data_IF_538407648157
#
_entry.id   IF_538407648157
#
_cell.length_a   1.000
_cell.length_b   1.000
_cell.length_c   1.000
_cell.angle_alpha   90.00
_cell.angle_beta   90.00
_cell.angle_gamma   90.00
#
_symmetry.space_group_name_H-M   'P 1'
#
loop_
_entity.id
_entity.type
_entity.pdbx_description
1 polymer ?
#
# COMPACT_ATOMS: atom_id res chain seq x y z
N UNK A 1 20.72 8.45 -14.20
CA UNK A 1 21.23 7.77 -14.61
C UNK A 1 19.73 6.45 -14.67
N UNK A 2 19.88 5.95 -15.54
CA UNK A 2 18.65 4.83 -16.36
C UNK A 2 18.45 3.72 -15.16
N UNK A 3 18.24 3.09 -14.57
CA UNK A 3 18.78 1.80 -13.82
C UNK A 3 18.63 0.56 -15.06
N UNK A 4 19.49 -0.47 -14.32
CA UNK A 4 19.42 -1.63 -15.35
C UNK A 4 17.62 -1.78 -15.75
N UNK A 5 18.16 -2.84 -17.02
CA UNK A 5 16.99 -3.34 -17.40
C UNK A 5 16.08 -4.26 -16.50
N UNK A 6 15.29 -3.56 -16.23
CA UNK A 6 13.78 -4.55 -15.24
C UNK A 6 13.06 -5.27 -16.15
N UNK A 7 12.81 -6.48 -15.63
CA UNK A 7 12.20 -7.35 -16.31
C UNK A 7 10.87 -8.16 -15.49
N UNK A 8 9.93 -8.35 -16.39
CA UNK A 8 8.70 -8.89 -15.76
C UNK A 8 8.04 -8.01 -14.93
N UNK A 9 7.11 -9.19 -13.93
CA UNK A 9 6.08 -8.14 -12.86
C UNK A 9 6.91 -9.28 -11.59
N UNK A 10 6.89 -8.47 -10.35
CA UNK A 10 6.51 -9.21 -9.33
C UNK A 10 6.31 -8.19 -7.74
N UNK A 11 6.85 -8.81 -6.56
CA UNK A 11 6.55 -7.77 -5.74
C UNK A 11 7.47 -7.71 -4.83
N UNK A 12 7.93 -6.45 -4.62
CA UNK A 12 8.43 -5.53 -4.10
C UNK A 12 8.21 -5.80 -1.99
N UNK A 13 8.68 -6.18 -1.48
CA UNK A 13 9.14 -5.92 0.15
C UNK A 13 10.16 -5.10 0.16
N UNK A 14 9.91 -4.21 1.35
CA UNK A 14 11.14 -3.75 1.92
C UNK A 14 10.77 -3.21 3.74
N UNK A 15 12.51 -3.27 4.07
CA UNK A 15 12.07 -3.74 5.78
C UNK A 15 13.67 -3.17 5.99
N UNK A 16 13.94 -2.68 7.46
CA UNK A 16 14.80 -2.16 7.68
C UNK A 16 14.89 -2.35 9.56
N UNK A 17 15.94 -2.57 9.92
CA UNK A 17 16.43 -2.60 11.44
C UNK A 17 16.00 -3.95 11.58
N UNK A 18 15.23 -3.71 13.44
CA UNK A 18 14.51 -5.06 13.74
C UNK A 18 12.74 -4.73 13.45
N UNK A 19 12.60 -5.55 12.21
CA UNK A 19 11.40 -5.93 11.89
C UNK A 19 10.35 -7.47 12.35
N UNK A 20 9.18 -7.51 12.05
CA UNK A 20 8.73 -8.34 12.50
C UNK A 20 8.64 -9.41 10.64
N UNK A 21 9.61 -10.55 11.06
CA UNK A 21 9.77 -11.33 10.26
C UNK A 21 8.59 -12.59 10.53
N UNK A 22 7.33 -12.76 11.32
CA UNK A 22 6.33 -13.71 11.10
C UNK A 22 5.72 -12.81 10.60
N UNK A 23 4.96 -11.68 10.48
CA UNK A 23 4.57 -10.56 9.58
C UNK A 23 4.70 -10.70 8.14
N UNK A 24 6.12 -10.38 7.63
CA UNK A 24 6.70 -10.43 6.50
C UNK A 24 6.50 -11.68 5.66
N UNK A 25 6.66 -12.65 6.41
CA UNK A 25 5.84 -14.22 6.47
C UNK A 25 4.70 -14.59 6.04
N UNK A 26 3.90 -13.93 6.85
CA UNK A 26 1.98 -14.12 6.95
C UNK A 26 2.43 -13.94 5.41
N UNK A 27 2.87 -12.50 5.11
CA UNK A 27 2.42 -11.54 3.55
C UNK A 27 3.05 -12.31 2.61
N UNK A 28 4.28 -13.21 2.47
CA UNK A 28 4.82 -13.71 1.61
C UNK A 28 3.91 -15.02 1.00
N UNK A 29 4.12 -15.78 2.43
CA UNK A 29 2.77 -17.36 2.16
C UNK A 29 1.23 -17.02 1.47
N UNK A 30 0.67 -15.29 2.02
CA UNK A 30 -0.81 -15.41 1.12
C UNK A 30 -0.12 -14.87 -0.08
N UNK A 31 1.12 -14.47 -0.35
CA UNK A 31 0.92 -14.10 -1.95
C UNK A 31 0.72 -15.19 -2.58
N UNK A 32 1.80 -16.05 -2.09
CA UNK A 32 2.10 -17.45 -2.73
C UNK A 32 0.95 -18.27 -2.97
N UNK A 33 -0.05 -18.41 -1.82
CA UNK A 33 -1.38 -18.96 -2.38
C UNK A 33 -1.71 -18.68 -2.73
N UNK A 34 -2.12 -17.01 -3.50
CA UNK A 34 -3.13 -16.74 -4.35
C UNK A 34 -2.33 -16.56 -5.78
N UNK A 35 -1.15 -16.09 -5.74
CA UNK A 35 -0.18 -15.87 -7.15
C UNK A 35 0.99 -16.52 -6.68
N UNK A 36 1.20 -18.04 -6.80
CA UNK A 36 2.55 -18.70 -6.78
C UNK A 36 3.22 -18.43 -8.15
N UNK A 37 3.01 -17.75 -8.99
CA UNK A 37 3.61 -17.43 -10.18
C UNK A 37 4.12 -16.29 -10.03
N UNK A 38 3.92 -15.34 -8.84
CA UNK A 38 4.21 -14.09 -8.68
C UNK A 38 6.00 -14.26 -8.25
N UNK A 39 6.96 -13.67 -8.41
CA UNK A 39 8.27 -13.93 -7.99
C UNK A 39 8.37 -12.35 -6.65
N UNK A 40 8.88 -12.95 -5.54
CA UNK A 40 8.73 -11.68 -4.80
C UNK A 40 10.24 -11.34 -4.60
N UNK A 41 10.81 -9.80 -4.33
CA UNK A 41 12.21 -9.49 -3.78
C UNK A 41 11.51 -8.97 -2.65
N UNK A 42 12.74 -9.63 -1.59
CA UNK A 42 12.94 -8.61 -0.01
C UNK A 42 13.71 -7.82 -0.09
N UNK A 43 14.24 -6.28 -0.42
CA UNK A 43 15.33 -5.09 -0.06
C UNK A 43 14.94 -5.02 1.40
N UNK A 44 16.33 -5.44 2.04
CA UNK A 44 17.20 -4.97 3.58
C UNK A 44 17.68 -3.93 3.57
N UNK A 45 17.24 -2.98 3.79
CA UNK A 45 17.79 -1.70 4.52
C UNK A 45 18.65 -1.63 5.39
N UNK A 46 19.47 -0.30 5.32
CA UNK A 46 20.65 -0.26 6.76
C UNK A 46 19.38 0.15 7.89
N UNK A 47 19.96 -0.82 8.54
CA UNK A 47 19.60 0.02 10.29
C UNK A 47 19.14 1.10 10.58
N UNK A 48 19.46 2.34 10.27
CA UNK A 48 19.14 3.37 10.02
C UNK A 48 18.17 3.88 9.74
N UNK A 49 17.51 3.28 8.36
CA UNK A 49 16.70 3.90 7.88
C UNK A 49 15.05 3.91 8.33
N UNK A 50 14.63 4.58 7.90
CA UNK A 50 13.17 4.72 8.40
C UNK A 50 12.09 4.92 7.84
N UNK A 51 10.86 4.87 8.13
CA UNK A 51 9.65 4.54 6.74
C UNK A 51 9.39 5.41 5.58
N UNK A 52 10.71 6.73 5.93
CA UNK A 52 10.51 7.39 4.87
C UNK A 52 11.58 7.38 3.42
N UNK A 53 12.25 5.85 4.29
CA UNK A 53 13.22 5.60 2.87
C UNK A 53 12.53 4.84 1.85
N UNK A 54 11.24 4.26 2.01
CA UNK A 54 10.32 3.85 1.28
C UNK A 54 10.30 4.34 -0.30
N UNK A 55 10.47 5.66 -0.10
CA UNK A 55 9.77 6.85 -1.26
C UNK A 55 11.09 6.17 -2.98
N UNK A 56 12.00 5.27 -1.76
CA UNK A 56 12.85 4.85 -2.61
C UNK A 56 12.72 3.69 -3.81
N UNK A 57 11.19 2.90 -3.23
CA UNK A 57 10.97 1.68 -4.07
C UNK A 57 11.11 1.12 -5.26
N UNK A 58 10.64 2.47 -5.97
CA UNK A 58 11.03 2.23 -7.76
C UNK A 58 11.71 2.16 -7.91
N UNK A 59 13.11 2.66 -7.00
CA UNK A 59 14.68 2.56 -8.12
C UNK A 59 14.73 1.01 -7.65
N UNK A 60 14.62 0.83 -6.21
CA UNK A 60 14.72 -1.21 -5.48
C UNK A 60 14.43 -1.89 -6.50
N UNK A 61 13.09 -1.83 -6.95
CA UNK A 61 12.65 -3.00 -7.46
C UNK A 61 13.25 -2.97 -8.51
N UNK A 62 13.04 -5.21 -8.91
CA UNK A 62 13.92 -5.07 -10.06
C UNK A 62 13.02 -6.05 -11.23
N UNK A 63 11.41 -5.39 -10.90
CA UNK A 63 10.44 -5.54 -11.70
C UNK A 63 10.21 -4.81 -12.41
N UNK A 64 9.65 -4.69 -13.92
CA UNK A 64 9.57 -3.63 -14.68
C UNK A 64 7.67 -3.20 -14.08
N UNK A 65 6.84 -4.17 -14.14
CA UNK A 65 5.66 -3.93 -13.22
C UNK A 65 5.51 -4.06 -11.79
N UNK A 66 5.76 -3.47 -10.77
CA UNK A 66 6.20 -4.04 -9.50
C UNK A 66 4.89 -3.61 -8.44
N UNK A 67 4.34 -4.52 -7.88
CA UNK A 67 3.70 -4.45 -6.87
C UNK A 67 4.65 -4.15 -5.26
N UNK A 68 4.48 -3.31 -4.50
CA UNK A 68 4.70 -3.00 -3.31
C UNK A 68 3.86 -3.32 -2.11
N UNK A 69 3.94 -4.03 -1.43
CA UNK A 69 3.65 -4.28 0.03
C UNK A 69 3.97 -4.64 1.52
N UNK A 70 3.51 -3.39 2.44
CA UNK A 70 3.89 -3.59 3.22
C UNK A 70 4.11 -5.20 4.00
N UNK A 71 4.79 -5.37 4.79
CA UNK A 71 5.23 -6.58 5.76
C UNK A 71 3.62 -7.14 6.01
N UNK A 72 2.94 -6.19 7.16
CA UNK A 72 1.72 -6.80 7.51
C UNK A 72 0.41 -6.78 6.23
N UNK A 73 0.68 -6.92 5.69
CA UNK A 73 -0.70 -7.17 4.18
C UNK A 73 -0.92 -8.63 4.62
N UNK A 74 -1.93 -9.32 3.96
CA UNK A 74 -3.12 -10.30 3.32
C UNK A 74 -3.09 -10.34 2.50
N UNK A 75 -2.85 -11.26 1.41
CA UNK A 75 -3.24 -11.33 0.07
C UNK A 75 -4.57 -12.14 -0.02
N UNK A 76 -5.48 -11.91 -0.52
CA UNK A 76 -6.77 -12.31 -0.45
C UNK A 76 -7.54 -12.58 -1.67
N UNK A 77 -6.96 -12.24 -2.82
CA UNK A 77 -7.60 -12.75 -3.70
C UNK A 77 -6.56 -12.01 -5.01
N UNK A 78 -7.05 -12.41 -6.27
CA UNK A 78 -6.41 -12.39 -7.72
C UNK A 78 -6.07 -10.72 -7.97
N UNK A 79 -4.87 -10.60 -8.33
CA UNK A 79 -4.20 -9.11 -7.77
C UNK A 79 -4.14 -8.63 -9.52
N UNK A 80 -4.14 -9.03 -10.48
CA UNK A 80 -3.88 -8.86 -11.83
C UNK A 80 -4.30 -7.70 -12.75
N UNK A 81 -6.00 -7.15 -12.15
CA UNK A 81 -6.22 -5.96 -11.95
C UNK A 81 -5.69 -4.83 -11.76
N UNK A 82 -4.96 -5.18 -10.60
CA UNK A 82 -4.00 -4.11 -10.10
C UNK A 82 -2.86 -3.55 -11.07
N UNK A 83 -2.10 -4.68 -11.32
CA UNK A 83 -0.96 -4.81 -12.31
C UNK A 83 -1.59 -4.03 -14.05
N UNK A 84 -2.50 -4.68 -14.41
CA UNK A 84 -3.48 -3.63 -15.37
C UNK A 84 -3.52 -2.09 -15.11
N UNK A 85 -3.90 -1.98 -14.24
CA UNK A 85 -3.88 -0.57 -13.87
C UNK A 85 -2.88 0.28 -13.91
N UNK A 86 -1.92 -0.19 -13.34
CA UNK A 86 -0.53 0.04 -13.15
C UNK A 86 0.26 0.48 -14.56
N UNK A 87 0.02 -0.58 -15.13
CA UNK A 87 0.48 -0.28 -16.73
C UNK A 87 0.23 0.52 -17.44
N UNK A 88 -1.11 0.60 -17.14
CA UNK A 88 -2.13 1.51 -17.89
C UNK A 88 -1.98 3.03 -17.35
N UNK A 89 -1.63 3.42 -16.34
CA UNK A 89 -1.74 4.51 -15.69
C UNK A 89 -0.29 5.13 -15.07
N UNK A 90 0.28 4.12 -14.99
CA UNK A 90 1.67 4.36 -14.61
C UNK A 90 1.91 4.03 -12.89
N UNK A 91 0.78 4.26 -12.17
CA UNK A 91 0.32 3.61 -11.24
C UNK A 91 -0.83 3.79 -10.73
N UNK A 92 -1.63 2.74 -9.50
CA UNK A 92 -2.45 2.43 -9.01
C UNK A 92 -2.16 2.19 -7.52
N UNK A 93 -3.24 2.91 -6.69
CA UNK A 93 -3.38 3.09 -5.09
C UNK A 93 -4.27 2.69 -4.75
N UNK A 94 -4.46 2.95 -3.53
CA UNK A 94 -6.06 3.19 -2.68
C UNK A 94 -5.62 4.70 -2.12
N UNK A 95 -7.11 5.22 -1.93
CA UNK A 95 -7.20 6.01 -1.18
C UNK A 95 -6.97 5.95 0.62
N UNK A 96 -6.39 6.83 0.98
CA UNK A 96 -5.68 6.35 2.55
C UNK A 96 -7.59 6.72 3.13
N UNK A 97 -7.93 5.70 4.35
CA UNK A 97 -8.89 5.77 5.39
C UNK A 97 -9.22 7.30 5.95
N UNK A 98 -8.41 7.86 5.79
CA UNK A 98 -7.70 9.32 6.39
C UNK A 98 -7.88 9.86 5.08
N UNK A 99 -8.49 10.69 4.04
CA UNK A 99 -8.28 11.29 2.72
C UNK A 99 -7.30 12.26 3.15
N UNK A 100 -7.66 12.99 3.81
CA UNK A 100 -7.11 14.70 4.23
C UNK A 100 -6.09 14.54 4.41
N UNK A 101 -4.89 15.26 3.86
CA UNK A 101 -3.39 15.05 3.94
C UNK A 101 -3.10 16.08 5.04
N UNK A 102 -4.13 17.18 4.75
CA UNK A 102 -3.74 18.61 5.54
C UNK A 102 -3.87 18.49 7.31
N UNK A 103 -3.78 16.83 7.82
CA UNK A 103 -3.76 16.28 8.87
C UNK A 103 -2.06 16.31 9.51
N UNK A 104 -0.90 16.43 8.26
CA UNK A 104 0.28 16.40 8.18
C UNK A 104 0.92 18.30 8.05
N UNK A 105 1.65 18.14 8.87
CA UNK A 105 2.50 19.84 8.62
C UNK A 105 3.17 20.02 7.46
N UNK A 106 2.97 21.20 7.18
CA UNK A 106 3.16 21.54 5.50
C UNK A 106 2.55 21.15 4.52
N UNK A 107 1.62 20.27 4.98
CA UNK A 107 0.04 20.64 3.59
C UNK A 107 -1.00 21.17 3.75
N UNK A 108 -1.49 21.75 2.93
CA UNK A 108 -2.47 22.69 3.12
C UNK A 108 -3.43 22.06 1.99
N UNK A 109 -5.15 22.75 1.97
CA UNK A 109 -6.12 22.55 1.13
C UNK A 109 -6.94 20.82 1.08
N UNK A 110 -7.11 20.36 -0.09
CA UNK A 110 -7.51 19.19 -0.76
C UNK A 110 -6.60 18.49 -0.97
N UNK A 111 -5.92 18.37 -0.63
CA UNK A 111 -4.35 17.02 -0.78
C UNK A 111 -4.74 15.98 -0.43
N UNK A 112 -5.45 15.02 -1.13
CA UNK A 112 -5.77 13.98 -0.91
C UNK A 112 -4.31 12.64 -0.71
N UNK A 113 -4.99 12.14 0.25
CA UNK A 113 -4.31 11.54 0.95
C UNK A 113 -4.32 9.62 0.62
N UNK A 114 -3.20 8.95 0.06
CA UNK A 114 -3.38 7.74 -0.73
C UNK A 114 -2.44 6.72 0.61
N UNK A 115 -3.10 5.52 0.79
CA UNK A 115 -2.13 4.57 1.51
C UNK A 115 -1.31 4.19 0.62
N UNK A 116 -0.13 4.00 0.91
CA UNK A 116 1.42 3.45 0.67
C UNK A 116 1.66 2.22 0.85
N UNK A 117 0.95 1.25 1.90
CA UNK A 117 1.38 -0.31 1.99
C UNK A 117 0.90 -0.92 0.94
N UNK A 118 0.31 -0.67 0.09
CA UNK A 118 -0.27 -1.20 -1.47
C UNK A 118 -0.22 -0.42 -2.50
N UNK A 119 1.46 -0.29 -3.30
CA UNK A 119 0.91 0.58 -4.45
C UNK A 119 1.97 -0.84 -5.61
N UNK A 120 0.73 -0.36 -6.77
CA UNK A 120 0.71 -1.08 -8.24
C UNK A 120 1.63 -0.02 -8.60
N UNK A 121 2.65 0.06 -9.90
CA UNK A 121 3.50 0.93 -10.45
C UNK A 121 4.68 0.43 -11.19
N UNK A 122 4.80 0.98 -12.61
CA UNK A 122 5.79 1.10 -13.46
C UNK A 122 6.76 2.19 -13.63
N UNK A 123 8.07 2.41 -14.33
CA UNK A 123 8.87 3.07 -14.60
C UNK A 123 7.77 4.81 -14.84
N UNK A 124 6.87 4.21 -15.37
CA UNK A 124 5.85 5.23 -15.84
C UNK A 124 5.40 6.34 -14.53
N UNK A 125 5.81 5.98 -13.32
CA UNK A 125 5.52 6.78 -12.20
C UNK A 125 6.75 7.58 -11.71
N UNK A 126 7.64 7.24 -12.49
CA UNK A 126 8.90 8.14 -12.18
C UNK A 126 8.97 9.45 -11.61
N UNK A 127 8.03 10.65 -12.13
CA UNK A 127 8.18 11.92 -11.64
C UNK A 127 7.40 12.08 -10.65
N UNK A 128 6.54 10.94 -9.92
CA UNK A 128 5.73 10.87 -8.55
C UNK A 128 7.43 10.54 -7.58
N UNK A 129 7.59 8.88 -8.02
CA UNK A 129 8.48 8.48 -7.00
C UNK A 129 10.42 9.73 -6.90
N UNK A 130 10.07 10.85 -7.68
CA UNK A 130 11.96 11.17 -7.92
C UNK A 130 11.32 12.50 -7.00
N UNK A 131 9.68 12.92 -6.65
CA UNK A 131 8.93 14.15 -6.23
C UNK A 131 8.89 13.46 -4.99
N UNK A 132 8.18 12.46 -4.28
CA UNK A 132 8.08 11.75 -3.18
C UNK A 132 9.28 11.79 -2.62
N UNK A 133 10.67 11.39 -2.98
CA UNK A 133 12.14 11.02 -2.38
C UNK A 133 12.46 12.50 -2.25
N UNK A 134 12.24 13.49 -2.59
CA UNK A 134 11.95 14.84 -1.99
C UNK A 134 11.47 15.54 -1.01
N UNK A 135 10.29 15.29 -1.09
CA UNK A 135 8.92 15.87 -0.16
C UNK A 135 9.05 15.26 0.84
N UNK A 136 9.47 13.57 1.17
CA UNK A 136 9.72 12.58 2.05
C UNK A 136 10.56 13.49 3.31
N UNK A 137 11.28 14.12 2.52
CA UNK A 137 12.34 14.99 3.73
C UNK A 137 11.84 16.65 4.01
N UNK A 138 11.22 16.71 2.87
CA UNK A 138 10.91 18.63 2.93
C UNK A 138 9.68 19.25 3.95
N UNK A 139 9.02 17.93 4.22
CA UNK A 139 7.79 18.42 5.26
C UNK A 139 7.70 17.84 6.56
N UNK A 140 7.08 18.14 7.62
CA UNK A 140 6.65 17.96 8.23
C UNK A 140 5.66 16.81 8.55
N UNK A 141 6.06 15.40 8.19
CA UNK A 141 5.39 14.17 8.20
C UNK A 141 5.13 13.47 9.71
N UNK A 142 5.48 14.32 10.47
CA UNK A 142 4.29 13.71 11.89
C UNK A 142 3.11 13.75 12.05
N UNK A 143 2.25 13.44 12.42
CA UNK A 143 1.32 13.27 12.62
C UNK A 143 0.72 13.09 14.45
N UNK A 144 -0.54 13.63 14.85
CA UNK A 144 -0.85 13.47 16.25
C UNK A 144 -2.35 12.83 15.54
N UNK A 145 -2.60 11.24 16.74
CA UNK A 145 -3.84 10.98 16.06
C UNK A 145 -4.42 10.18 17.83
N UNK A 146 -5.68 10.22 17.90
CA UNK A 146 -6.43 9.05 18.74
C UNK A 146 -6.20 8.31 18.95
N UNK A 147 -5.80 7.46 19.93
CA UNK A 147 -5.26 6.22 20.32
C UNK A 147 -6.44 5.83 21.76
N UNK A 148 -7.57 5.56 21.69
CA UNK A 148 -8.30 5.48 22.58
C UNK A 148 -8.98 6.90 23.14
N UNK A 149 -8.45 7.25 24.33
CA UNK A 149 -9.05 8.49 25.22
C UNK A 149 -7.30 8.51 25.02
N UNK A 150 -6.54 8.67 24.60
CA UNK A 150 -4.90 8.81 24.81
C UNK A 150 -4.72 9.71 23.04
N UNK A 151 -3.84 11.10 23.33
CA UNK A 151 -3.31 11.48 21.69
C UNK A 151 -2.14 10.58 21.59
N UNK A 152 -1.65 10.36 20.81
CA UNK A 152 -0.59 9.31 20.06
C UNK A 152 0.20 10.41 19.44
N UNK A 153 1.33 10.59 18.82
CA UNK A 153 1.82 10.77 17.95
C UNK A 153 2.82 9.73 17.46
N UNK A 154 2.92 9.67 16.06
CA UNK A 154 3.43 8.98 15.07
C UNK A 154 4.76 10.03 14.63
N UNK A 155 6.44 10.17 14.54
CA UNK A 155 7.07 10.78 14.23
C UNK A 155 7.39 11.44 12.67
N UNK A 156 7.12 10.23 11.84
CA UNK A 156 7.57 10.33 10.63
C UNK A 156 6.31 9.50 10.08
N UNK A 157 5.89 9.58 8.37
CA UNK A 157 5.24 9.14 7.77
C UNK A 157 5.20 9.07 6.55
N UNK A 158 5.41 7.98 5.98
CA UNK A 158 5.82 8.09 4.26
C UNK A 158 4.88 8.49 3.46
N UNK A 159 3.37 8.28 3.52
CA UNK A 159 1.70 8.90 3.22
C UNK A 159 1.95 10.08 2.61
N UNK A 160 2.42 11.55 3.63
CA UNK A 160 2.35 12.57 3.85
C UNK A 160 3.45 12.86 2.71
N UNK A 161 4.43 12.40 2.32
CA UNK A 161 5.49 12.70 1.30
C UNK A 161 5.04 12.75 -0.08
N UNK A 162 4.06 11.05 -0.45
CA UNK A 162 3.60 11.00 -1.41
C UNK A 162 2.23 11.66 -1.70
N UNK A 163 1.69 11.95 -0.95
CA UNK A 163 0.52 12.56 -1.17
C UNK A 163 0.69 14.04 -1.87
N UNK A 164 1.79 14.61 -1.43
CA UNK A 164 2.83 15.92 -2.03
C UNK A 164 3.12 15.68 -2.98
N UNK A 165 3.71 14.87 -3.81
CA UNK A 165 4.41 14.31 -4.95
C UNK A 165 3.48 14.28 -5.79
N UNK A 166 2.13 13.22 -5.69
CA UNK A 166 1.14 13.16 -6.50
C UNK A 166 0.13 14.41 -7.07
N UNK A 167 0.24 15.61 -5.59
CA UNK A 167 -0.20 16.47 -5.81
C UNK A 167 0.75 17.59 -6.88
N UNK A 168 1.74 17.66 -6.14
CA UNK A 168 2.60 19.05 -7.14
C UNK A 168 3.08 17.92 -8.63
N UNK A 169 3.30 17.19 -8.91
CA UNK A 169 3.29 16.64 -10.10
C UNK A 169 2.58 16.50 -11.50
N UNK A 170 1.37 16.91 -10.49
CA UNK A 170 -0.13 16.56 -11.52
C UNK A 170 -1.11 15.16 -11.90
N UNK A 171 0.13 13.93 -11.26
CA UNK A 171 0.08 12.70 -11.59
C UNK A 171 -1.44 12.28 -11.71
N UNK A 172 -1.85 11.69 -12.24
CA UNK A 172 -3.57 10.94 -11.82
C UNK A 172 -3.46 9.21 -12.00
N UNK A 173 -3.00 8.86 -10.66
CA UNK A 173 -2.70 7.26 -10.53
C UNK A 173 -3.95 6.77 -10.60
N UNK A 174 -4.19 5.58 -10.93
CA UNK A 174 -5.98 5.11 -11.32
C UNK A 174 -6.17 4.00 -9.62
N UNK A 175 -7.50 5.17 -9.12
CA UNK A 175 -7.96 4.58 -7.85
C UNK A 175 -8.12 3.12 -7.89
N UNK A 176 -7.97 2.24 -6.85
CA UNK A 176 -7.90 1.11 -6.70
C UNK A 176 -9.08 1.57 -5.13
N UNK A 177 -10.30 0.54 -5.28
CA UNK A 177 -11.38 1.05 -4.08
C UNK A 177 -10.17 0.37 -2.98
N UNK A 178 -11.25 0.69 -1.85
CA UNK A 178 -10.06 0.51 -0.51
C UNK A 178 -10.41 -1.14 -0.25
N UNK A 179 -11.57 -2.32 -1.01
CA UNK A 179 -11.15 -3.50 -0.67
C UNK A 179 -9.63 -3.79 -1.17
N UNK A 180 -8.82 -3.28 -2.10
CA UNK A 180 -7.71 -3.63 -2.42
C UNK A 180 -6.42 -3.00 -1.56
N UNK A 181 -6.97 -2.38 -0.17
CA UNK A 181 -6.09 -2.08 0.54
C UNK A 181 -7.17 -1.80 2.41
N UNK A 182 -7.15 -2.81 2.36
CA UNK A 182 -8.65 -2.91 3.97
C UNK A 182 -8.20 -2.72 4.82
N UNK A 183 -7.97 -1.70 5.43
CA UNK A 183 -7.29 -1.60 6.98
C UNK A 183 -8.55 -1.41 8.20
N UNK A 184 -8.55 -2.50 8.44
CA UNK A 184 -9.66 -3.21 9.60
C UNK A 184 -9.73 -2.46 11.02
N UNK A 185 -9.31 -1.89 11.31
CA UNK A 185 -8.78 -0.97 12.86
C UNK A 185 -9.90 -0.03 12.19
N UNK A 186 -9.61 0.84 10.85
CA UNK A 186 -10.43 2.15 9.94
C UNK A 186 -11.50 2.11 9.81
N UNK A 187 -11.90 1.13 8.64
CA UNK A 187 -12.72 0.34 7.63
C UNK A 187 -13.36 -0.79 8.34
N UNK A 188 -14.64 -0.45 8.29
CA UNK A 188 -15.43 -1.43 9.58
C UNK A 188 -16.56 -2.04 8.52
N UNK A 189 -16.64 -1.87 7.19
CA UNK A 189 -18.06 -2.15 6.17
C UNK A 189 -17.32 -2.33 4.93
N UNK A 190 -17.54 -3.13 4.06
CA UNK A 190 -17.49 -3.26 2.22
C UNK A 190 -18.30 -4.40 1.65
N UNK A 191 -18.08 -3.72 -0.02
CA UNK A 191 -18.92 -4.81 -0.50
C UNK A 191 -18.11 -5.46 -1.13
N UNK A 192 -18.63 -7.16 -1.38
CA UNK A 192 -17.77 -7.54 -2.43
C UNK A 192 -16.54 -8.58 -1.47
N UNK A 193 -15.64 -9.15 -2.28
CA UNK A 193 -14.60 -9.81 -1.72
C UNK A 193 -13.03 -8.67 -1.33
N UNK A 194 -13.10 -8.91 -0.11
CA UNK A 194 -11.20 -8.29 -0.45
C UNK A 194 -10.17 -8.41 -0.83
N UNK A 195 -9.28 -7.85 -1.37
CA UNK A 195 -8.15 -8.27 -2.01
C UNK A 195 -7.27 -8.44 -1.34
N UNK A 196 -6.95 -7.38 -0.33
CA UNK A 196 -6.12 -7.04 0.66
C UNK A 196 -6.52 -6.76 1.94
N UNK A 197 -6.40 -7.37 2.58
CA UNK A 197 -6.26 -6.86 4.39
C UNK A 197 -4.62 -6.94 4.87
N UNK A 198 -5.01 -5.61 5.49
CA UNK A 198 -3.72 -4.77 5.97
C UNK A 198 -3.72 -4.58 7.46
N UNK A 199 -3.42 -5.00 7.82
CA UNK A 199 -3.47 -5.11 9.27
C UNK A 199 -2.28 -6.09 10.07
N UNK A 200 -1.36 -6.07 11.09
CA UNK A 200 -0.94 -7.07 12.12
C UNK A 200 -1.65 -8.07 12.33
N UNK A 201 -3.17 -8.18 12.85
CA UNK A 201 -4.04 -8.77 12.81
C UNK A 201 -4.13 -10.01 12.39
N UNK A 202 -4.70 -11.11 12.68
CA UNK A 202 -5.08 -12.13 11.80
C UNK A 202 -6.70 -11.98 10.80
N UNK A 203 -6.82 -12.60 9.47
CA UNK A 203 -8.05 -12.50 8.93
C UNK A 203 -9.26 -13.19 9.59
N UNK A 204 -10.16 -12.89 9.79
CA UNK A 204 -11.57 -13.26 10.70
C UNK A 204 -11.50 -14.34 9.96
N UNK A 205 -12.06 -15.34 10.20
CA UNK A 205 -12.70 -16.96 9.66
C UNK A 205 -13.88 -16.51 9.32
N UNK A 206 -14.90 -15.35 9.72
CA UNK A 206 -15.81 -15.37 8.88
C UNK A 206 -15.67 -14.44 7.40
N UNK A 207 -14.47 -13.68 7.76
CA UNK A 207 -14.43 -12.47 6.40
C UNK A 207 -14.05 -13.29 5.67
N UNK A 208 -12.83 -14.71 5.46
CA UNK A 208 -12.50 -15.48 4.67
C UNK A 208 -13.40 -16.09 3.63
N UNK A 209 -14.79 -16.70 4.68
CA UNK A 209 -15.95 -17.65 4.00
C UNK A 209 -16.59 -16.50 3.26
N UNK A 210 -16.77 -15.39 3.92
CA UNK A 210 -17.41 -14.41 3.20
C UNK A 210 -16.57 -13.81 1.43
N UNK A 211 -15.18 -13.90 1.70
CA UNK A 211 -14.09 -13.51 0.55
C UNK A 211 -14.85 -14.86 -0.47
N UNK A 212 -14.54 -15.96 0.23
CA UNK A 212 -14.84 -17.28 -0.95
C UNK A 212 -16.26 -16.79 -1.81
N UNK A 213 -17.26 -17.25 -0.48
CA UNK A 213 -18.48 -16.72 -1.43
C UNK A 213 -19.17 -15.20 -2.26
N UNK A 214 -18.33 -14.53 -2.24
CA UNK A 214 -18.44 -13.10 -3.02
C UNK A 214 -17.39 -13.09 -3.96
N UNK A 215 -16.27 -14.05 -4.36
CA UNK A 215 -15.44 -14.21 -5.50
C UNK A 215 -16.28 -15.21 -6.20
N UNK A 216 -17.23 -15.71 -6.24
CA UNK A 216 -18.00 -16.62 -7.24
C UNK A 216 -18.37 -16.06 -8.14
N UNK A 217 -18.30 -16.17 -9.72
CA UNK A 217 -18.56 -15.51 -10.66
C UNK A 217 -20.38 -15.07 -10.97
N UNK A 218 -21.11 -16.10 -10.24
CA UNK A 218 -22.99 -15.71 -10.05
C UNK A 218 -23.36 -15.01 -8.62
N UNK A 219 -21.82 -14.45 -7.69
CA UNK A 219 -22.10 -13.94 -6.31
C UNK A 219 -23.20 -13.00 -6.53
N UNK A 220 -24.56 -12.60 -5.61
CA UNK A 220 -24.84 -11.33 -5.50
C UNK A 220 -24.16 -10.77 -4.74
N UNK A 221 -23.76 -9.55 -5.25
CA UNK A 221 -22.87 -8.71 -4.33
C UNK A 221 -23.64 -8.21 -2.71
N UNK A 222 -22.81 -8.06 -2.25
CA UNK A 222 -23.49 -7.77 -0.57
C UNK A 222 -22.90 -6.87 0.20
N UNK A 223 -23.33 -6.42 1.05
CA UNK A 223 -22.66 -5.29 2.04
C UNK A 223 -22.26 -6.43 3.04
N UNK A 224 -20.95 -6.25 3.38
CA UNK A 224 -20.36 -6.90 5.23
C UNK A 224 -20.10 -6.06 6.28
N UNK A 225 -20.04 -6.10 7.21
CA UNK A 225 -19.72 -5.32 8.79
C UNK A 225 -18.59 -6.11 9.28
N UNK A 226 -18.05 -5.60 9.47
CA UNK A 226 -17.10 -6.22 10.63
C UNK A 226 -17.20 -5.67 12.25
N UNK A 227 -17.66 -6.65 12.61
CA UNK A 227 -18.29 -6.06 14.15
C UNK A 227 -16.77 -6.16 15.09
N UNK A 228 -16.78 -5.22 16.13
CA UNK A 228 -15.45 -5.18 17.17
C UNK A 228 -15.73 -6.12 18.40
#
# INVERSE_FOLDING_TARGET
MRPEKKAGRGVLYIVWGEFDTKALARSQNSLFDVHPELPFHVVELPDQSTLLDKATMLELSPFAETLFLDADTVVLGDLTYGFTQARRFGLACSICECPWARRYGGLEGEVVEYNTGVLFFTERAWSVFDAWKRCAYEIDSSIIFHNGDELARMPLNDQAGFAKAVDDTGFCPFILPYNWNFRPKWHKSWFGPLKIWHDYGDVPEVLLKHNAEQSELNSIVRLSVLRD
#
